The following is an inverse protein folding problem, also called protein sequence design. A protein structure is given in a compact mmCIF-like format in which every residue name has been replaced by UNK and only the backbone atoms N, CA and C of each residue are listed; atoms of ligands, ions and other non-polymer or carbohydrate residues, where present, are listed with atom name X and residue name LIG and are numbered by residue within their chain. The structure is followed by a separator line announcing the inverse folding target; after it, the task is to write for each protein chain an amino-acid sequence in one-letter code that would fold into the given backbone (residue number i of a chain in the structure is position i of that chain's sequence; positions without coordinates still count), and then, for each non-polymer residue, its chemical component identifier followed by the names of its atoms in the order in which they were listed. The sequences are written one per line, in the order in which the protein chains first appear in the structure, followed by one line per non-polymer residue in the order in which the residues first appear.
data_IF_356348600679
#
_entry.id   IF_356348600679
#
_cell.length_a   1.000
_cell.length_b   1.000
_cell.length_c   1.000
_cell.angle_alpha   90.00
_cell.angle_beta   90.00
_cell.angle_gamma   90.00
#
_symmetry.space_group_name_H-M   'P 1'
#
loop_
_entity.id
_entity.type
_entity.pdbx_description
1 polymer ?
#
# COMPACT_ATOMS: atom_id res chain seq x y z
N UNK A 1 -28.67 5.83 -4.14
CA UNK A 1 -27.20 5.81 -3.87
C UNK A 1 -26.91 5.50 -5.20
N UNK A 2 -25.77 6.80 -5.50
CA UNK A 2 -24.97 7.34 -5.93
C UNK A 2 -23.56 6.71 -5.52
N UNK A 3 -23.01 6.12 -6.53
CA UNK A 3 -21.53 5.98 -5.88
C UNK A 3 -21.06 7.04 -7.10
N UNK A 4 -19.36 7.94 -6.73
CA UNK A 4 -18.85 8.85 -7.41
C UNK A 4 -17.18 7.95 -8.32
N UNK A 5 -16.66 8.53 -8.97
CA UNK A 5 -15.38 7.76 -9.28
C UNK A 5 -14.95 7.73 -8.31
N UNK A 6 -13.64 6.47 -8.68
CA UNK A 6 -12.96 5.72 -7.55
C UNK A 6 -11.66 7.00 -7.37
N UNK A 7 -11.13 7.25 -6.52
CA UNK A 7 -10.06 7.90 -6.19
C UNK A 7 -8.91 7.68 -5.29
N UNK A 8 -7.92 7.47 -6.01
CA UNK A 8 -6.66 6.60 -5.03
C UNK A 8 -6.41 7.64 -4.59
N UNK A 9 -5.99 7.04 -3.33
CA UNK A 9 -5.76 7.36 -2.27
C UNK A 9 -4.39 7.13 -0.90
N UNK A 10 -4.11 5.99 -1.64
CA UNK A 10 -2.91 5.71 -1.02
C UNK A 10 -2.19 4.38 -2.46
N UNK A 11 -0.67 4.89 -1.95
CA UNK A 11 0.22 4.12 -2.96
C UNK A 11 1.14 3.43 -2.44
N UNK A 12 1.44 2.22 -2.13
CA UNK A 12 2.36 1.46 -1.58
C UNK A 12 3.55 0.97 -3.07
N UNK A 13 4.80 1.06 -2.96
CA UNK A 13 5.63 0.22 -4.04
C UNK A 13 6.50 -0.15 -2.87
N UNK A 14 6.96 -1.46 -3.25
CA UNK A 14 7.70 -2.15 -2.49
C UNK A 14 8.54 -3.25 -3.04
N UNK A 15 9.96 -3.41 -2.84
CA UNK A 15 10.64 -4.29 -3.21
C UNK A 15 11.58 -5.26 -2.27
N UNK A 16 11.59 -6.68 -2.66
CA UNK A 16 12.76 -7.14 -1.64
C UNK A 16 13.73 -7.88 -3.08
N UNK A 17 15.00 -7.64 -2.12
CA UNK A 17 16.31 -7.80 -2.89
C UNK A 17 17.41 -8.17 -2.31
N UNK A 18 18.42 -8.86 -2.79
CA UNK A 18 19.73 -9.69 -1.68
C UNK A 18 20.09 -8.57 -1.03
N UNK A 19 20.74 -9.28 0.32
CA UNK A 19 20.83 -8.54 1.17
C UNK A 19 22.17 -7.65 0.93
N UNK A 20 22.28 -6.32 1.43
CA UNK A 20 23.08 -5.37 1.50
C UNK A 20 23.50 -4.46 2.48
N UNK A 21 23.44 -5.45 3.61
CA UNK A 21 24.08 -5.19 5.18
C UNK A 21 25.28 -4.20 5.23
N UNK A 22 26.33 -4.70 4.56
CA UNK A 22 27.73 -3.71 4.26
C UNK A 22 27.64 -2.38 3.77
N UNK A 23 26.97 -2.04 2.72
CA UNK A 23 26.60 -1.25 2.30
C UNK A 23 26.14 0.13 2.81
N UNK A 24 25.06 -0.36 3.41
CA UNK A 24 24.13 0.05 3.66
C UNK A 24 24.01 0.54 4.82
N UNK A 25 25.26 0.21 5.84
CA UNK A 25 25.95 0.93 7.16
C UNK A 25 26.50 1.75 6.78
N UNK A 26 27.85 1.45 5.70
CA UNK A 26 28.25 2.64 5.17
C UNK A 26 27.98 3.63 4.64
N UNK A 27 26.71 3.73 3.95
CA UNK A 27 26.50 4.66 3.33
C UNK A 27 24.90 5.47 3.88
N UNK A 28 24.59 4.72 4.61
CA UNK A 28 23.29 5.38 5.78
C UNK A 28 23.06 6.87 5.77
N UNK A 29 24.29 7.74 6.43
CA UNK A 29 23.96 8.82 6.27
C UNK A 29 24.29 9.92 5.36
N UNK A 30 24.62 9.21 4.06
CA UNK A 30 24.51 9.89 2.72
C UNK A 30 23.25 9.77 2.03
N UNK A 31 22.66 8.58 2.34
CA UNK A 31 21.26 8.44 1.73
C UNK A 31 20.76 9.50 2.24
N UNK A 32 20.47 9.33 3.80
CA UNK A 32 19.52 10.19 4.19
C UNK A 32 19.72 11.53 3.91
N UNK A 33 20.86 12.15 4.02
CA UNK A 33 21.10 13.60 3.52
C UNK A 33 21.09 14.08 2.34
N UNK A 34 21.34 12.75 1.51
CA UNK A 34 20.70 13.07 -0.15
C UNK A 34 18.94 13.17 -0.32
N UNK A 35 18.33 12.01 0.20
CA UNK A 35 17.33 11.91 0.34
C UNK A 35 16.45 12.84 1.16
N UNK A 36 16.87 13.59 1.98
CA UNK A 36 15.93 14.82 2.72
C UNK A 36 15.81 15.94 1.67
N UNK A 37 17.20 15.90 1.39
CA UNK A 37 17.47 17.52 0.13
C UNK A 37 16.12 17.28 -0.80
N UNK A 38 16.86 15.81 -1.92
CA UNK A 38 16.10 15.62 -3.28
C UNK A 38 14.83 15.41 -3.24
N UNK A 39 14.45 14.87 -2.18
CA UNK A 39 13.08 14.16 -2.38
C UNK A 39 12.12 14.60 -0.98
N UNK A 40 12.57 16.04 -0.40
CA UNK A 40 12.25 16.22 0.31
C UNK A 40 11.64 15.78 1.56
N UNK A 41 12.41 15.12 2.06
CA UNK A 41 11.88 13.87 2.93
C UNK A 41 12.41 14.37 4.55
N UNK A 42 12.55 15.77 5.10
CA UNK A 42 13.47 16.17 6.19
C UNK A 42 13.34 15.54 7.50
N UNK A 43 12.27 14.50 7.54
CA UNK A 43 12.20 14.15 8.75
C UNK A 43 12.76 12.44 9.03
N UNK A 44 13.88 12.17 9.84
CA UNK A 44 13.84 10.55 9.34
C UNK A 44 14.90 10.05 10.73
N UNK A 45 14.48 8.81 11.04
CA UNK A 45 14.58 7.94 12.02
C UNK A 45 15.86 6.40 11.52
N UNK A 46 17.14 6.37 12.12
CA UNK A 46 17.52 5.49 11.42
C UNK A 46 18.09 4.13 12.45
N UNK A 47 18.06 3.48 12.43
CA UNK A 47 18.42 1.88 13.57
C UNK A 47 19.56 1.48 12.97
N UNK A 48 20.26 0.23 13.98
CA UNK A 48 21.51 -0.56 12.51
C UNK A 48 20.80 -1.03 11.71
N UNK A 49 19.71 -1.56 11.27
CA UNK A 49 19.37 -2.12 9.98
C UNK A 49 18.34 -1.62 9.47
N UNK A 50 18.19 -0.59 9.32
CA UNK A 50 16.71 0.34 8.88
C UNK A 50 16.85 1.74 9.21
N UNK A 51 16.54 2.30 7.62
CA UNK A 51 16.27 3.47 7.36
C UNK A 51 15.23 4.18 7.01
N UNK A 52 14.17 4.73 7.85
CA UNK A 52 13.10 5.87 7.50
C UNK A 52 12.93 7.24 7.10
N UNK A 53 12.53 7.90 6.49
CA UNK A 53 12.45 8.80 6.04
C UNK A 53 11.02 9.21 5.49
N UNK A 54 10.38 10.98 5.88
CA UNK A 54 9.32 11.07 5.78
C UNK A 54 8.94 12.41 5.70
N UNK A 55 7.56 12.43 4.65
CA UNK A 55 7.47 14.47 4.59
C UNK A 55 6.82 14.98 6.25
N UNK A 56 7.39 16.51 6.17
CA UNK A 56 6.67 16.67 7.51
C UNK A 56 5.27 16.73 7.74
N UNK A 57 4.34 16.71 6.54
CA UNK A 57 3.15 16.01 6.64
C UNK A 57 2.71 14.46 7.54
N UNK A 58 3.75 13.72 7.05
CA UNK A 58 3.44 12.51 7.53
C UNK A 58 2.91 11.82 5.97
N UNK A 59 2.85 12.67 4.67
CA UNK A 59 1.83 11.29 3.71
C UNK A 59 2.82 11.02 2.99
N UNK A 60 3.89 11.30 2.81
CA UNK A 60 4.89 10.55 2.06
C UNK A 60 6.26 9.86 3.20
N UNK A 61 6.31 8.32 2.76
CA UNK A 61 7.35 7.55 3.68
C UNK A 61 7.86 6.54 3.26
N UNK A 62 9.52 6.63 3.32
CA UNK A 62 10.64 5.65 2.49
C UNK A 62 10.91 4.89 3.44
N UNK A 63 11.07 3.80 3.67
CA UNK A 63 11.52 3.02 5.11
C UNK A 63 12.56 1.76 4.01
N UNK A 64 13.50 1.82 4.22
CA UNK A 64 15.04 1.04 3.63
C UNK A 64 15.25 -0.19 4.84
N UNK A 65 15.69 -1.16 4.44
CA UNK A 65 16.57 -2.25 5.03
C UNK A 65 17.27 -2.90 4.76
N UNK A 66 18.03 -3.80 4.87
CA UNK A 66 19.01 -4.18 4.59
C UNK A 66 18.11 -5.33 3.34
N UNK A 67 17.14 -5.56 3.64
CA UNK A 67 16.48 -6.56 2.66
C UNK A 67 15.89 -6.20 1.27
N UNK A 68 14.86 -5.06 1.95
CA UNK A 68 13.99 -4.74 1.04
C UNK A 68 13.48 -3.27 1.58
N UNK A 69 12.97 -2.69 0.50
CA UNK A 69 12.57 -1.20 0.78
C UNK A 69 11.47 -0.94 0.57
N UNK A 70 10.71 0.26 0.85
CA UNK A 70 8.84 0.68 0.22
C UNK A 70 8.48 2.03 0.68
N UNK A 71 8.23 2.48 -0.21
CA UNK A 71 7.77 3.59 -0.15
C UNK A 71 6.40 3.67 -0.24
N UNK A 72 5.53 4.55 0.62
CA UNK A 72 4.11 5.04 0.77
C UNK A 72 3.91 6.38 0.75
N UNK A 73 2.55 6.65 -0.34
CA UNK A 73 2.39 8.28 -0.48
C UNK A 73 0.97 8.46 -0.41
N UNK A 74 0.06 8.69 0.66
CA UNK A 74 -1.08 8.87 1.08
C UNK A 74 -1.93 10.52 0.08
N UNK A 75 -3.11 10.58 0.01
CA UNK A 75 -3.33 11.41 -0.67
C UNK A 75 -3.14 12.54 -1.50
N UNK A 76 -2.51 11.62 -2.96
CA UNK A 76 -2.13 12.29 -3.79
C UNK A 76 -2.98 13.26 -4.89
N UNK A 77 -2.91 14.16 -5.33
CA UNK A 77 -3.88 14.40 -6.60
C UNK A 77 -3.40 13.45 -7.78
N UNK A 78 -2.48 13.40 -7.99
CA UNK A 78 -2.07 13.25 -9.68
C UNK A 78 -1.16 11.34 -9.08
N UNK A 79 -2.10 10.55 -9.99
CA UNK A 79 -1.23 8.98 -9.90
C UNK A 79 0.17 8.83 -10.77
N UNK A 80 0.28 9.94 -11.62
CA UNK A 80 1.91 9.85 -12.73
C UNK A 80 2.58 10.30 -11.77
N UNK A 81 2.33 11.55 -11.11
CA UNK A 81 3.54 12.57 -10.18
C UNK A 81 4.04 11.16 -8.91
N UNK A 82 2.95 10.60 -8.43
CA UNK A 82 3.35 10.12 -7.13
C UNK A 82 4.27 8.86 -7.84
N UNK A 83 3.69 8.06 -8.62
CA UNK A 83 4.43 6.67 -9.48
C UNK A 83 5.85 7.21 -9.43
N UNK A 84 5.96 8.63 -10.77
CA UNK A 84 7.21 8.60 -10.92
C UNK A 84 8.61 9.05 -9.81
N UNK A 85 7.42 10.00 -8.42
CA UNK A 85 8.31 9.69 -7.36
C UNK A 85 8.73 8.98 -6.52
N UNK A 86 7.71 7.84 -6.64
CA UNK A 86 8.11 6.39 -5.97
C UNK A 86 9.02 5.41 -7.02
N UNK A 87 9.16 5.80 -7.94
CA UNK A 87 10.02 4.77 -9.23
C UNK A 87 11.41 5.58 -8.50
N UNK A 88 11.27 7.05 -8.81
CA UNK A 88 12.77 7.94 -9.13
C UNK A 88 13.79 7.29 -7.62
N UNK A 89 12.87 7.28 -6.28
CA UNK A 89 13.71 7.15 -5.16
C UNK A 89 14.12 5.84 -4.75
N UNK A 90 13.04 5.11 -5.67
CA UNK A 90 13.81 3.53 -5.53
C UNK A 90 14.49 2.73 -6.45
N UNK A 91 15.07 3.44 -7.91
CA UNK A 91 15.73 3.71 -8.63
C UNK A 91 17.38 4.07 -8.05
N UNK A 92 17.01 5.30 -7.72
CA UNK A 92 18.26 5.86 -6.87
C UNK A 92 18.64 5.32 -5.51
N UNK A 93 18.12 4.67 -5.29
CA UNK A 93 18.24 3.49 -4.23
C UNK A 93 18.91 1.89 -4.67
N UNK A 94 18.45 1.48 -5.69
CA UNK A 94 19.21 0.53 -6.12
C UNK A 94 20.23 0.67 -6.57
N UNK A 95 20.86 2.07 -7.04
CA UNK A 95 22.22 2.45 -7.88
C UNK A 95 23.11 2.79 -6.51
N UNK A 96 22.60 3.66 -5.40
CA UNK A 96 23.32 3.99 -4.50
C UNK A 96 24.14 2.91 -3.54
N UNK A 97 22.97 1.45 -3.41
CA UNK A 97 23.11 0.29 -2.87
C UNK A 97 23.50 -0.62 -3.88
N UNK A 98 24.26 -0.68 -5.01
CA UNK A 98 24.37 -1.62 -6.03
C UNK A 98 23.71 -2.77 -5.93
N UNK A 99 21.81 -2.54 -5.70
CA UNK A 99 21.30 -3.65 -6.01
C UNK A 99 21.36 -4.80 -7.39
N UNK A 100 21.58 -5.76 -7.83
CA UNK A 100 21.66 -6.63 -8.39
C UNK A 100 20.77 -7.42 -8.22
N UNK A 101 20.35 -8.10 -7.64
CA UNK A 101 19.16 -8.72 -7.45
C UNK A 101 18.00 -8.26 -6.66
N UNK A 102 16.45 -8.27 -7.56
CA UNK A 102 15.68 -8.04 -7.23
C UNK A 102 14.96 -9.97 -6.73
N UNK A 103 14.52 -9.91 -6.09
CA UNK A 103 13.88 -11.13 -5.75
C UNK A 103 12.01 -11.24 -5.63
N UNK A 104 11.68 -9.52 -5.40
CA UNK A 104 9.81 -9.27 -5.04
C UNK A 104 9.89 -7.91 -5.30
N UNK A 105 8.65 -7.59 -5.95
CA UNK A 105 8.25 -6.54 -6.42
C UNK A 105 6.58 -6.50 -5.80
N UNK A 106 5.82 -5.23 -5.00
CA UNK A 106 4.68 -5.36 -4.92
C UNK A 106 4.33 -3.63 -5.09
N UNK A 107 3.29 -4.11 -5.23
CA UNK A 107 2.25 -2.37 -5.55
C UNK A 107 0.87 -2.30 -5.02
N UNK A 108 0.68 -2.07 -4.14
CA UNK A 108 -0.60 -1.88 -3.72
C UNK A 108 -1.30 -0.56 -3.57
N UNK A 109 -2.88 -0.70 -3.82
CA UNK A 109 -3.28 0.82 -4.11
C UNK A 109 -4.63 0.58 -3.60
N UNK A 110 -4.86 1.60 -2.73
CA UNK A 110 -6.41 1.98 -2.08
C UNK A 110 -6.68 2.96 -3.08
N UNK A 111 -8.10 2.66 -3.20
CA UNK A 111 -9.46 4.08 -3.96
C UNK A 111 -10.68 3.95 -2.91
N UNK A 112 -11.12 5.38 -2.86
CA UNK A 112 -12.14 5.45 -2.54
C UNK A 112 -13.22 5.97 -3.02
N UNK A 113 -14.60 5.29 -3.26
CA UNK A 113 -16.10 6.14 -3.93
C UNK A 113 -16.14 6.72 -3.10
N UNK A 114 -16.42 8.01 -2.91
CA UNK A 114 -17.74 8.60 -1.95
C UNK A 114 -19.16 8.20 -2.04
N UNK A 115 -19.75 7.84 -1.21
CA UNK A 115 -21.28 7.67 -1.62
C UNK A 115 -22.05 8.71 -0.78
N UNK A 116 -23.36 8.62 -0.95
CA UNK A 116 -24.72 9.59 -0.55
C UNK A 116 -25.00 9.00 0.68
N UNK A 117 -24.77 7.67 1.13
CA UNK A 117 -25.61 6.67 2.39
C UNK A 117 -24.63 5.40 2.23
N UNK A 118 -24.21 5.48 3.75
CA UNK A 118 -23.31 3.90 4.44
C UNK A 118 -24.17 2.81 4.49
N UNK A 119 -25.74 3.35 4.78
CA UNK A 119 -26.74 2.26 5.13
C UNK A 119 -27.64 1.88 4.01
N UNK A 120 -27.33 2.75 2.86
CA UNK A 120 -28.02 1.88 1.10
C UNK A 120 -26.71 1.30 0.63
N UNK A 121 -25.23 1.93 0.82
CA UNK A 121 -24.12 0.79 0.23
C UNK A 121 -24.37 -0.08 0.94
N UNK A 122 -23.82 -0.36 2.26
CA UNK A 122 -24.19 -1.48 3.17
C UNK A 122 -25.06 -2.48 2.80
N UNK A 123 -26.74 -1.82 3.01
CA UNK A 123 -27.83 -2.90 2.02
C UNK A 123 -27.71 -3.12 0.76
N UNK A 124 -27.05 -2.78 0.00
CA UNK A 124 -26.81 -3.15 -1.37
C UNK A 124 -25.73 -4.05 -1.42
N UNK A 125 -24.80 -3.42 -0.34
CA UNK A 125 -23.49 -5.27 -1.00
C UNK A 125 -24.33 -6.41 -0.34
N UNK A 126 -25.23 -6.08 1.10
CA UNK A 126 -25.53 -7.34 2.10
C UNK A 126 -26.76 -8.13 1.03
N UNK A 127 -27.17 -7.39 0.01
CA UNK A 127 -28.24 -7.86 -0.65
C UNK A 127 -27.45 -8.91 -1.95
N UNK A 128 -26.36 -8.60 -2.33
CA UNK A 128 -25.22 -9.15 -3.47
C UNK A 128 -24.71 -10.06 -2.86
N UNK A 129 -24.04 -9.50 -2.06
CA UNK A 129 -22.90 -10.68 -1.38
C UNK A 129 -23.48 -11.36 -0.06
N UNK A 130 -24.00 -11.17 1.06
CA UNK A 130 -24.22 -11.69 2.21
C UNK A 130 -25.09 -12.97 2.49
N UNK A 131 -25.62 -13.41 1.10
CA UNK A 131 -26.74 -14.22 1.48
C UNK A 131 -25.89 -15.85 2.46
N UNK A 132 -24.58 -16.15 2.10
CA UNK A 132 -23.94 -17.26 3.12
C UNK A 132 -23.29 -16.33 3.77
N UNK A 133 -22.50 -15.59 4.49
CA UNK A 133 -22.11 -14.65 4.94
C UNK A 133 -23.35 -14.75 5.99
N UNK A 134 -24.09 -14.03 5.95
CA UNK A 134 -25.28 -13.53 6.94
C UNK A 134 -25.75 -14.91 7.54
N UNK A 135 -26.03 -16.12 6.76
CA UNK A 135 -26.71 -17.45 7.52
C UNK A 135 -25.34 -17.99 8.14
N UNK A 136 -24.16 -17.98 7.67
CA UNK A 136 -22.76 -18.36 9.01
C UNK A 136 -23.42 -17.98 10.36
N UNK A 137 -23.54 -16.01 10.17
CA UNK A 137 -23.26 -15.50 11.32
C UNK A 137 -24.64 -15.53 12.13
N UNK A 138 -25.59 -15.47 11.79
CA UNK A 138 -26.85 -16.55 12.33
C UNK A 138 -26.59 -17.56 13.23
N UNK A 139 -26.21 -18.39 12.28
CA UNK A 139 -25.84 -20.35 12.96
C UNK A 139 -24.83 -19.92 14.04
N UNK A 140 -24.00 -18.49 14.52
CA UNK A 140 -23.54 -18.31 15.21
C UNK A 140 -23.69 -17.44 16.19
N UNK A 141 -24.91 -17.00 16.63
CA UNK A 141 -25.95 -16.25 17.30
C UNK A 141 -25.52 -14.78 17.15
N UNK A 142 -25.29 -14.78 15.87
CA UNK A 142 -24.40 -13.11 15.93
C UNK A 142 -25.14 -12.59 14.89
N UNK A 143 -25.11 -11.48 15.01
CA UNK A 143 -25.58 -10.25 13.83
C UNK A 143 -24.16 -9.89 13.31
N UNK A 144 -24.34 -9.77 11.63
CA UNK A 144 -23.12 -9.16 10.92
C UNK A 144 -23.40 -7.73 10.81
N UNK A 145 -22.19 -6.70 11.56
CA UNK A 145 -22.69 -5.71 11.41
C UNK A 145 -21.90 -5.30 9.74
N UNK A 146 -20.42 -5.33 9.31
CA UNK A 146 -20.26 -5.18 7.89
C UNK A 146 -19.83 -6.66 7.14
N UNK A 147 -19.74 -6.30 5.77
CA UNK A 147 -19.18 -7.33 5.12
C UNK A 147 -18.37 -6.55 3.98
N UNK A 148 -17.16 -7.35 3.78
CA UNK A 148 -16.33 -7.23 2.92
C UNK A 148 -15.64 -8.25 2.04
N UNK A 149 -15.39 -7.79 0.87
CA UNK A 149 -15.21 -8.96 0.10
C UNK A 149 -13.80 -9.23 -0.44
N UNK A 150 -12.81 -9.95 -0.54
CA UNK A 150 -11.72 -10.78 -0.71
C UNK A 150 -11.89 -11.12 -1.91
N UNK A 151 -10.95 -11.19 -3.10
CA UNK A 151 -10.70 -11.80 -4.72
C UNK A 151 -9.32 -11.83 -4.72
N UNK A 152 -8.95 -13.55 -4.84
CA UNK A 152 -7.37 -13.65 -4.92
C UNK A 152 -7.40 -14.45 -6.47
N UNK A 153 -6.66 -13.44 -7.55
CA UNK A 153 -5.94 -14.48 -8.95
C UNK A 153 -4.98 -15.21 -8.64
N UNK A 154 -4.51 -16.70 -8.92
CA UNK A 154 -3.74 -17.20 -8.73
C UNK A 154 -3.00 -17.73 -9.67
N UNK A 155 -3.41 -17.53 -11.10
CA UNK A 155 -3.39 -18.13 -12.07
C UNK A 155 -2.14 -17.39 -13.16
N UNK A 156 -2.22 -16.06 -13.08
CA UNK A 156 -1.38 -15.15 -13.62
C UNK A 156 -0.01 -14.30 -13.13
N UNK A 157 1.04 -14.04 -13.69
CA UNK A 157 2.02 -13.41 -12.63
C UNK A 157 1.89 -11.81 -13.66
N UNK A 158 1.33 -10.61 -12.62
CA UNK A 158 1.52 -10.81 -11.24
C UNK A 158 0.78 -11.66 -10.41
N UNK A 159 0.89 -11.57 -9.61
CA UNK A 159 -0.57 -12.39 -8.99
C UNK A 159 -1.35 -11.11 -8.20
N UNK A 160 -2.61 -10.99 -7.94
CA UNK A 160 -3.09 -10.12 -7.81
C UNK A 160 -4.19 -10.46 -6.27
N UNK A 161 -4.40 -9.49 -5.64
CA UNK A 161 -5.60 -10.04 -4.45
C UNK A 161 -5.95 -8.18 -4.53
N UNK A 162 -7.69 -8.67 -3.98
CA UNK A 162 -8.35 -7.53 -4.33
C UNK A 162 -9.61 -7.00 -3.14
N UNK A 163 -9.69 -6.54 -1.95
CA UNK A 163 -10.73 -6.54 -1.74
C UNK A 163 -11.56 -4.84 -1.35
N UNK A 164 -12.73 -5.24 -1.17
CA UNK A 164 -13.52 -3.91 -1.41
C UNK A 164 -15.09 -4.25 -0.39
N UNK A 165 -15.49 -3.28 0.37
CA UNK A 165 -16.76 -3.38 1.02
C UNK A 165 -16.69 -2.30 1.20
N UNK A 166 -17.85 -1.36 1.80
CA UNK A 166 -18.29 0.03 2.72
C UNK A 166 -17.78 -0.27 3.61
N UNK A 167 -17.15 1.27 4.05
CA UNK A 167 -16.27 1.86 4.97
C UNK A 167 -16.30 3.33 5.02
N UNK A 168 -16.11 3.85 6.85
CA UNK A 168 -15.74 4.85 6.89
C UNK A 168 -14.88 5.51 7.33
N UNK A 169 -14.70 6.90 7.21
CA UNK A 169 -13.81 7.29 7.20
C UNK A 169 -12.76 7.08 8.82
N UNK A 170 -13.32 7.39 9.77
CA UNK A 170 -12.78 6.38 10.84
C UNK A 170 -12.42 5.48 11.08
N UNK A 171 -13.02 4.34 10.43
CA UNK A 171 -12.27 2.96 10.29
C UNK A 171 -10.94 2.75 9.34
N UNK A 172 -11.28 3.94 8.14
CA UNK A 172 -9.84 4.00 7.93
C UNK A 172 -8.74 4.62 8.02
N UNK A 173 -9.20 5.62 8.51
CA UNK A 173 -7.78 6.24 9.23
C UNK A 173 -7.56 5.64 10.65
N UNK A 174 -7.73 5.17 11.14
CA UNK A 174 -7.59 4.00 12.13
C UNK A 174 -6.62 2.95 11.75
N UNK A 175 -7.24 2.63 10.86
CA UNK A 175 -6.94 1.01 10.37
C UNK A 175 -5.49 1.11 9.07
N UNK A 176 -5.91 2.15 8.24
CA UNK A 176 -5.01 2.34 6.84
C UNK A 176 -4.38 3.29 6.53
N UNK A 177 -4.61 4.19 7.09
CA UNK A 177 -3.81 5.68 6.85
C UNK A 177 -3.14 6.13 8.03
N UNK A 178 -2.16 6.79 7.64
CA UNK A 178 -1.45 7.53 8.76
C UNK A 178 -1.48 8.76 8.71
N UNK A 179 -2.04 9.54 7.37
CA UNK A 179 -2.86 10.70 7.64
C UNK A 179 -3.91 11.05 8.36
N UNK A 180 -4.25 11.50 9.55
CA UNK A 180 -5.47 11.53 10.19
C UNK A 180 -6.06 13.05 10.17
N UNK A 181 -5.80 13.80 9.14
CA UNK A 181 -7.08 14.64 8.81
C UNK A 181 -8.11 13.80 7.98
N UNK A 182 -8.90 14.54 9.15
CA UNK A 182 -10.36 13.80 8.23
C UNK A 182 -10.72 14.25 7.14
N UNK A 183 -10.89 15.46 7.18
CA UNK A 183 -10.93 16.10 5.65
C UNK A 183 -10.03 15.86 4.14
N UNK A 184 -9.52 15.04 3.99
CA UNK A 184 -9.21 14.44 3.53
C UNK A 184 -9.80 12.90 2.61
N UNK A 185 -10.54 12.51 3.09
CA UNK A 185 -11.71 11.39 3.63
C UNK A 185 -12.82 11.62 3.15
N UNK A 186 -13.80 11.07 2.25
CA UNK A 186 -15.14 11.01 1.95
C UNK A 186 -15.17 10.72 3.74
N UNK A 187 -16.91 10.73 4.03
CA UNK A 187 -17.42 10.55 5.49
C UNK A 187 -17.89 8.77 5.38
N UNK A 188 -18.23 8.51 4.52
CA UNK A 188 -18.76 7.22 4.10
C UNK A 188 -18.20 6.88 2.30
N UNK A 189 -17.62 5.68 2.33
CA UNK A 189 -17.71 5.26 0.89
C UNK A 189 -17.45 3.83 0.57
N UNK A 190 -17.44 3.10 -1.22
CA UNK A 190 -17.05 2.07 -1.14
C UNK A 190 -15.59 2.38 -1.41
N UNK A 191 -14.30 0.97 -0.29
CA UNK A 191 -13.18 1.21 -0.08
C UNK A 191 -13.29 0.20 -1.44
N UNK A 192 -11.78 0.06 -2.10
CA UNK A 192 -11.25 -0.99 -2.86
C UNK A 192 -9.52 -0.75 -2.87
N UNK A 193 -9.04 -2.18 -2.19
CA UNK A 193 -7.91 -2.32 -1.99
C UNK A 193 -7.20 -2.86 -3.04
N UNK A 194 -6.22 -2.85 -4.39
CA UNK A 194 -5.85 -3.76 -4.77
C UNK A 194 -4.41 -3.90 -5.30
N UNK A 195 -4.09 -5.22 -4.37
CA UNK A 195 -2.23 -5.78 -4.35
C UNK A 195 -1.91 -6.69 -5.24
N UNK A 196 -1.20 -5.78 -6.00
CA UNK A 196 -0.25 -6.80 -6.90
C UNK A 196 1.15 -7.05 -6.45
N UNK A 197 1.77 -8.38 -7.06
CA UNK A 197 2.72 -8.93 -6.44
C UNK A 197 3.43 -10.21 -7.66
N UNK A 198 4.54 -9.42 -7.97
CA UNK A 198 5.50 -10.36 -8.61
C UNK A 198 6.94 -10.24 -7.53
N UNK A 199 7.05 -11.85 -8.37
CA UNK A 199 7.82 -13.02 -7.40
C UNK A 199 8.79 -13.30 -8.74
N UNK A 200 10.41 -12.90 -8.76
CA UNK A 200 11.04 -13.18 -9.51
C UNK A 200 11.41 -14.93 -9.20
N UNK A 201 10.91 -15.82 -9.73
CA UNK A 201 11.23 -17.45 -10.19
C UNK A 201 12.98 -17.45 -10.48
N UNK A 202 13.75 -18.27 -9.36
CA UNK A 202 14.69 -18.27 -9.77
C UNK A 202 15.10 -19.43 -11.03
N UNK A 203 15.37 -19.05 -12.08
CA UNK A 203 15.59 -20.14 -12.99
C UNK A 203 16.78 -20.86 -12.14
N UNK A 204 15.90 -21.75 -12.28
CA UNK A 204 17.74 -23.02 -11.69
C UNK A 204 18.33 -23.18 -13.03
N UNK A 205 19.71 -22.65 -13.10
CA UNK A 205 20.92 -23.38 -14.00
C UNK A 205 20.74 -24.26 -14.74
N UNK A 206 20.47 -24.61 -16.07
CA UNK A 206 20.53 -26.16 -16.43
C UNK A 206 21.68 -27.06 -15.44
N UNK A 207 22.05 -27.71 -14.70
CA UNK A 207 22.49 -29.06 -14.48
C UNK A 207 23.55 -29.13 -15.52
N UNK A 208 25.18 -29.21 -15.09
CA UNK A 208 26.38 -29.46 -15.74
C UNK A 208 25.73 -31.08 -16.43
#
# INVERSE_FOLDING_TARGET
MEIQEPSPRLLISALRFQTVSPLLLDKRGELVARFAQDYQLPEWNASQDTVQLVTRDGRRLFQLSVRDMFVSIENFEDLGEATDWAHGLMSDTIEALAVDRITWTGVRMHWLSAVDSFNELRRWFMDRFGNTPIAAAKALGRESSDLGIVLEFKDEKPLYSMRFGPMRAEQAMAQLFRDKDATHYPDEFLFLDIDSVYRTTRSTPPKP
#
